data_IF_889550262283
#
_entry.id   IF_889550262283
#
_cell.length_a   1.000
_cell.length_b   1.000
_cell.length_c   1.000
_cell.angle_alpha   90.00
_cell.angle_beta   90.00
_cell.angle_gamma   90.00
#
_symmetry.space_group_name_H-M   'P 1'
#
loop_
_entity.id
_entity.type
_entity.pdbx_description
1 polymer ?
#
# COMPACT_ATOMS: atom_id res chain seq x y z
N UNK A 1 7.68 -10.77 2.82
CA UNK A 1 6.32 -10.73 2.08
C UNK A 1 5.17 -11.20 2.64
N UNK A 2 3.92 -9.88 2.99
CA UNK A 2 2.98 -10.13 4.15
C UNK A 2 1.71 -10.99 3.16
N UNK A 3 1.04 -11.89 3.62
CA UNK A 3 -0.03 -12.41 2.65
C UNK A 3 -1.47 -12.42 3.57
N UNK A 4 -2.41 -11.69 3.42
CA UNK A 4 -3.99 -12.05 3.48
C UNK A 4 -5.02 -12.37 2.49
N UNK A 5 -6.05 -13.23 2.95
CA UNK A 5 -6.85 -13.16 2.08
C UNK A 5 -7.72 -12.14 1.70
N UNK A 6 -8.67 -12.03 0.13
CA UNK A 6 -9.11 -12.00 -0.56
C UNK A 6 -9.80 -11.41 0.42
N UNK A 7 -10.98 -9.96 0.13
CA UNK A 7 -11.76 -9.51 1.19
C UNK A 7 -11.20 -8.94 2.45
N UNK A 8 -10.16 -9.18 2.76
CA UNK A 8 -9.82 -8.99 4.21
C UNK A 8 -9.32 -7.70 3.92
N UNK A 9 -9.40 -6.82 5.54
CA UNK A 9 -8.88 -5.36 5.48
C UNK A 9 -7.34 -5.70 6.15
N UNK A 10 -6.41 -4.42 5.66
CA UNK A 10 -4.84 -4.79 6.43
C UNK A 10 -4.88 -3.33 6.60
N UNK A 11 -3.95 -3.05 7.47
CA UNK A 11 -3.17 -2.22 7.86
C UNK A 11 -1.84 -2.03 7.86
N UNK A 12 -0.82 -1.01 7.09
CA UNK A 12 0.35 -0.89 6.55
C UNK A 12 0.96 0.35 7.84
N UNK A 13 1.82 -0.33 7.98
CA UNK A 13 2.52 0.90 8.94
C UNK A 13 3.62 1.14 8.00
N UNK A 14 3.79 2.58 7.46
CA UNK A 14 4.42 3.12 6.69
C UNK A 14 5.61 3.80 7.87
N UNK A 15 6.61 3.89 7.05
CA UNK A 15 7.61 4.80 7.99
C UNK A 15 8.64 6.12 7.00
N UNK A 16 8.48 6.78 7.81
CA UNK A 16 9.32 7.99 6.61
C UNK A 16 10.63 8.36 6.76
N UNK A 17 11.64 8.05 5.69
CA UNK A 17 12.94 7.96 6.37
C UNK A 17 13.72 9.28 4.84
N UNK A 18 14.74 9.66 5.65
CA UNK A 18 15.87 10.58 5.03
C UNK A 18 17.02 9.54 4.69
N UNK A 19 17.91 10.32 4.07
CA UNK A 19 19.23 9.98 2.69
C UNK A 19 20.10 9.16 4.13
N UNK A 20 20.07 9.49 5.12
CA UNK A 20 20.90 8.74 6.61
C UNK A 20 19.92 7.90 7.35
N UNK A 21 18.95 7.42 6.79
CA UNK A 21 17.82 6.67 7.50
C UNK A 21 17.74 7.18 9.06
N UNK A 22 17.63 8.15 8.65
CA UNK A 22 16.77 9.34 10.15
C UNK A 22 15.29 9.09 9.43
N UNK A 23 14.08 8.96 11.10
CA UNK A 23 12.85 9.25 10.73
C UNK A 23 12.75 10.77 10.52
N UNK A 24 11.93 11.25 9.49
CA UNK A 24 11.50 12.58 9.36
C UNK A 24 9.66 12.75 8.95
N UNK A 25 9.81 13.89 8.97
CA UNK A 25 7.91 13.93 9.40
C UNK A 25 7.70 14.34 7.72
N UNK A 26 7.10 14.20 7.32
CA UNK A 26 7.03 14.86 5.54
C UNK A 26 6.28 16.24 5.71
N UNK A 27 6.51 16.87 4.43
CA UNK A 27 5.59 18.24 4.53
C UNK A 27 4.39 17.47 3.32
N UNK A 28 4.96 16.75 2.84
CA UNK A 28 3.27 16.43 2.09
C UNK A 28 3.86 15.14 1.60
N UNK A 29 2.82 14.00 1.63
CA UNK A 29 2.78 12.27 1.29
C UNK A 29 1.51 11.53 0.23
N UNK A 30 1.33 11.10 -0.79
CA UNK A 30 0.75 10.73 -0.90
C UNK A 30 1.18 9.14 -1.05
N UNK A 31 -0.38 8.00 -1.42
CA UNK A 31 0.06 6.75 -1.54
C UNK A 31 -1.00 6.62 -2.73
N UNK A 32 -0.49 5.09 -3.24
CA UNK A 32 -1.40 4.41 -4.68
C UNK A 32 -1.52 2.93 -4.62
N UNK A 33 -2.16 1.93 -4.79
CA UNK A 33 -2.40 1.01 -5.04
C UNK A 33 -2.20 0.49 -6.30
N UNK A 34 -1.27 -0.44 -6.30
CA UNK A 34 -1.10 -1.46 -7.71
C UNK A 34 -1.27 -2.53 -7.67
N UNK A 35 -1.86 -3.27 -8.69
CA UNK A 35 -1.41 -5.12 -8.67
C UNK A 35 -0.57 -4.82 -9.84
N UNK A 36 0.44 -5.76 -9.40
CA UNK A 36 1.66 -5.89 -9.69
C UNK A 36 1.81 -6.41 -11.65
N UNK A 37 0.63 -7.95 -11.09
CA UNK A 37 0.68 -8.57 -12.32
C UNK A 37 -0.12 -8.24 -13.56
N UNK A 38 -1.19 -6.99 -13.18
CA UNK A 38 -2.40 -6.64 -14.28
C UNK A 38 -1.74 -5.05 -14.85
N UNK A 39 -1.02 -4.99 -13.66
CA UNK A 39 -0.95 -3.42 -13.72
C UNK A 39 -1.78 -2.37 -13.56
N UNK A 40 -3.18 -2.80 -12.74
CA UNK A 40 -4.43 -2.28 -12.98
C UNK A 40 -4.13 -1.71 -11.19
N UNK A 41 -4.17 -0.53 -12.10
CA UNK A 41 -4.34 0.47 -10.54
C UNK A 41 -6.03 -0.10 -9.53
N UNK A 42 -5.34 0.18 -8.45
CA UNK A 42 -6.61 0.15 -7.57
C UNK A 42 -7.03 1.23 -6.40
N UNK A 43 -6.04 1.62 -6.35
CA UNK A 43 -5.91 3.18 -5.53
C UNK A 43 -5.31 3.95 -6.50
N UNK A 44 -6.29 4.85 -6.90
CA UNK A 44 -5.60 6.07 -7.49
C UNK A 44 -4.29 7.16 -6.42
N UNK A 45 -3.64 8.07 -6.78
CA UNK A 45 -2.68 9.10 -6.01
C UNK A 45 -3.78 9.78 -5.21
N UNK A 46 -3.37 9.13 -3.79
CA UNK A 46 -4.35 9.73 -2.52
C UNK A 46 -3.51 10.24 -1.37
N UNK A 47 -3.88 11.70 -1.19
CA UNK A 47 -3.25 12.33 0.01
C UNK A 47 -2.89 11.29 1.35
N UNK A 48 -1.76 11.53 2.10
CA UNK A 48 -1.87 11.15 3.41
C UNK A 48 -1.98 12.49 4.31
N UNK A 49 -2.83 12.10 5.32
CA UNK A 49 -3.22 13.52 6.22
C UNK A 49 -2.51 12.97 7.80
N UNK A 50 -2.53 14.16 8.27
CA UNK A 50 -2.32 14.38 10.12
C UNK A 50 -0.60 13.50 9.29
N UNK A 51 0.51 14.10 8.85
CA UNK A 51 1.44 14.01 8.53
C UNK A 51 2.21 13.67 10.10
N UNK A 52 3.01 12.39 9.83
CA UNK A 52 3.89 12.12 11.60
C UNK A 52 5.11 11.51 10.82
N UNK A 53 6.34 11.00 11.37
CA UNK A 53 7.44 10.13 11.29
C UNK A 53 6.65 8.54 10.69
N UNK A 54 6.07 8.03 11.15
CA UNK A 54 4.88 7.01 10.80
C UNK A 54 3.44 6.83 10.59
N UNK A 55 3.09 6.20 9.59
CA UNK A 55 1.79 6.62 9.47
C UNK A 55 0.82 5.29 9.05
N UNK A 56 -0.36 4.84 9.24
CA UNK A 56 -1.04 3.91 9.00
C UNK A 56 -1.63 3.60 7.81
N UNK A 57 -1.67 3.11 7.08
CA UNK A 57 -2.60 3.40 5.62
C UNK A 57 -3.55 2.15 6.18
N UNK A 58 -4.88 2.40 6.20
CA UNK A 58 -6.14 1.42 6.08
C UNK A 58 -6.40 0.68 4.39
N UNK A 59 -5.74 -0.29 4.53
CA UNK A 59 -6.12 -0.61 3.02
C UNK A 59 -7.68 -1.55 3.04
N UNK A 60 -8.65 -0.98 2.43
CA UNK A 60 -10.30 -1.56 2.72
C UNK A 60 -10.42 -3.00 2.09
N UNK A 61 -10.92 -3.65 2.56
CA UNK A 61 -11.64 -5.21 1.60
C UNK A 61 -11.54 -5.36 0.35
N UNK A 62 -12.38 -3.81 -0.46
CA UNK A 62 -12.62 -3.52 -1.67
C UNK A 62 -11.40 -3.55 -2.93
N UNK A 63 -10.61 -3.19 -2.10
CA UNK A 63 -8.75 -2.49 -2.28
C UNK A 63 -8.68 -3.94 -2.30
N UNK A 64 -8.60 -4.90 -1.65
CA UNK A 64 -8.20 -6.20 -1.02
C UNK A 64 -9.07 -7.57 -2.57
N UNK A 65 -9.90 -6.85 -3.21
CA UNK A 65 -10.22 -7.79 -3.90
C UNK A 65 -9.20 -8.82 -4.64
N UNK A 66 -9.60 -9.67 -5.29
CA UNK A 66 -9.28 -10.57 -6.79
C UNK A 66 -9.45 -10.02 -7.54
N UNK A 67 -8.74 -9.52 -8.58
CA UNK A 67 -9.17 -8.72 -10.28
C UNK A 67 -9.84 -10.08 -11.01
N UNK A 68 -8.37 -10.91 -11.21
CA UNK A 68 -8.91 -12.41 -11.74
C UNK A 68 -8.97 -13.40 -11.17
N UNK A 69 -10.55 -14.18 -11.20
CA UNK A 69 -10.59 -15.06 -10.68
C UNK A 69 -10.01 -16.46 -10.71
N UNK A 70 -9.44 -16.37 -11.62
CA UNK A 70 -8.67 -17.66 -12.23
C UNK A 70 -7.11 -17.33 -11.51
N UNK A 71 -6.64 -16.52 -11.48
CA UNK A 71 -5.44 -16.75 -10.77
C UNK A 71 -5.97 -16.90 -8.99
N UNK A 72 -4.73 -17.79 -8.04
CA UNK A 72 -4.59 -18.66 -7.31
C UNK A 72 -4.19 -17.33 -5.95
N UNK A 73 -3.55 -16.20 -6.49
CA UNK A 73 -3.28 -15.17 -5.46
C UNK A 73 -2.50 -14.10 -6.85
N UNK A 74 -2.43 -12.76 -5.87
CA UNK A 74 -2.25 -11.38 -7.22
C UNK A 74 -1.46 -10.33 -5.62
N UNK A 75 -0.90 -9.67 -6.09
CA UNK A 75 0.27 -9.07 -5.60
C UNK A 75 -0.10 -7.81 -5.73
N UNK A 76 -0.42 -7.00 -4.45
CA UNK A 76 -0.46 -5.51 -4.41
C UNK A 76 0.79 -5.10 -4.45
N UNK A 77 1.13 -3.51 -4.57
CA UNK A 77 1.85 -2.42 -4.57
C UNK A 77 1.52 -1.17 -3.71
N UNK A 78 1.65 -0.75 -2.76
CA UNK A 78 1.68 0.47 -2.10
C UNK A 78 2.43 1.36 -2.07
N UNK A 79 2.36 2.08 -3.18
CA UNK A 79 3.67 3.07 -3.51
C UNK A 79 3.51 4.25 -2.55
N UNK A 80 4.37 4.97 -2.02
CA UNK A 80 4.26 5.65 -0.88
C UNK A 80 5.22 6.91 -1.48
N UNK A 81 4.99 8.21 -1.93
CA UNK A 81 6.15 9.15 -2.39
C UNK A 81 5.10 10.34 -1.19
N UNK A 82 6.75 11.05 -0.92
CA UNK A 82 6.82 12.21 0.46
C UNK A 82 7.57 12.57 -0.44
N UNK A 83 7.40 14.27 0.27
CA UNK A 83 8.52 15.22 -0.02
C UNK A 83 8.41 15.52 1.55
N UNK A 84 9.74 16.16 1.84
CA UNK A 84 10.58 16.48 2.83
C UNK A 84 11.27 17.56 2.97
N UNK A 85 12.24 18.02 4.04
CA UNK A 85 13.05 19.23 4.10
C UNK A 85 12.40 20.39 3.53
N UNK A 86 10.93 21.06 3.60
CA UNK A 86 10.47 21.95 3.15
C UNK A 86 9.83 21.56 1.60
N UNK A 87 10.01 20.93 1.04
CA UNK A 87 9.54 20.32 0.11
C UNK A 87 10.65 20.34 -0.64
N UNK A 88 11.95 20.30 -0.77
CA UNK A 88 13.26 20.37 -1.15
C UNK A 88 13.86 19.12 -1.58
N UNK A 89 13.34 18.19 -0.54
CA UNK A 89 13.46 16.93 -1.49
C UNK A 89 12.64 15.59 -1.18
N UNK A 90 12.41 14.74 -2.01
CA UNK A 90 11.82 13.93 -2.21
C UNK A 90 12.06 12.32 -2.14
N UNK A 91 11.21 11.17 -1.03
CA UNK A 91 11.33 10.13 -1.04
C UNK A 91 10.21 9.09 -1.47
N UNK A 92 10.38 8.03 -2.41
CA UNK A 92 9.82 6.78 -2.40
C UNK A 92 9.81 5.62 -1.66
N UNK A 93 9.23 4.91 -1.47
CA UNK A 93 9.28 3.92 -0.64
C UNK A 93 7.97 2.43 -1.79
N UNK A 94 8.33 1.69 -1.11
CA UNK A 94 7.27 0.55 -1.65
C UNK A 94 7.12 -0.25 -0.63
N UNK A 95 5.77 -1.40 -0.90
CA UNK A 95 5.50 -2.16 0.54
C UNK A 95 4.44 -3.19 -0.36
N UNK A 96 4.91 -4.41 -1.08
CA UNK A 96 4.04 -5.51 -1.79
C UNK A 96 3.71 -6.71 -0.44
N UNK A 97 2.34 -7.05 -0.86
CA UNK A 97 1.98 -7.81 -0.02
C UNK A 97 0.64 -8.61 -0.76
N UNK A 98 0.47 -9.77 -0.49
CA UNK A 98 0.03 -10.77 -1.75
C UNK A 98 -1.37 -11.01 -0.92
N UNK A 99 -2.42 -11.24 -1.66
CA UNK A 99 -4.06 -11.66 -1.49
C UNK A 99 -4.17 -12.88 -2.21
N UNK A 100 -4.40 -13.61 -1.51
CA UNK A 100 -4.38 -15.04 -1.47
C UNK A 100 -6.07 -14.90 -1.91
N UNK A 101 -6.32 -15.46 -3.27
CA UNK A 101 -8.11 -15.68 -3.96
C UNK A 101 -8.68 -16.75 -3.15
N UNK A 102 -10.06 -16.38 -2.83
CA UNK A 102 -10.97 -17.52 -1.78
C UNK A 102 -11.49 -18.15 -2.53
N UNK A 103 -11.70 -18.51 -3.93
CA UNK A 103 -12.61 -18.73 -5.28
C UNK A 103 -12.63 -20.00 -5.09
N UNK A 104 -12.60 -21.42 -3.66
CA UNK A 104 -12.31 -22.22 -3.29
C UNK A 104 -13.02 -22.61 -2.19
N UNK A 105 -13.34 -21.64 -1.20
CA UNK A 105 -13.55 -21.30 0.21
C UNK A 105 -15.22 -21.49 0.51
N UNK A 106 -15.99 -22.56 0.47
CA UNK A 106 -17.49 -22.07 0.70
C UNK A 106 -17.39 -22.24 2.56
N UNK A 107 -17.76 -21.19 2.99
CA UNK A 107 -17.84 -21.04 4.28
C UNK A 107 -19.21 -21.79 4.69
N UNK A 108 -19.61 -22.47 6.15
CA UNK A 108 -20.27 -23.42 5.87
C UNK A 108 -21.78 -22.25 6.92
#
# INVERSE_FOLDING_TARGET
>A
MYAINERSTLILNIKFYDEDSALVVPDSATYKIDDIGSGTAITASTNITGLASSKDIHITYTENRILAEANQEEIRRVTVVFLYATSTKQGTAYYDYKIKNLSGVTTP
#
